data_IF_055589588081
#
_entry.id   IF_055589588081
#
_cell.length_a   1.000
_cell.length_b   1.000
_cell.length_c   1.000
_cell.angle_alpha   90.00
_cell.angle_beta   90.00
_cell.angle_gamma   90.00
#
_symmetry.space_group_name_H-M   'P 1'
#
loop_
_entity.id
_entity.type
_entity.pdbx_description
1 polymer ?
#
# COMPACT_ATOMS: atom_id res chain seq x y z
N UNK A 1 7.59 1.01 -15.30
CA UNK A 1 7.77 1.92 -13.23
C UNK A 1 7.12 1.00 -12.81
N UNK A 2 7.78 0.54 -11.50
CA UNK A 2 7.74 -0.67 -10.50
C UNK A 2 6.48 -0.45 -9.99
N UNK A 3 6.19 0.57 -10.04
CA UNK A 3 5.05 0.71 -8.95
C UNK A 3 3.88 0.62 -9.89
N UNK A 4 3.77 0.72 -10.97
CA UNK A 4 2.41 0.67 -11.53
C UNK A 4 2.24 -0.45 -11.82
N UNK A 5 3.35 -1.42 -11.43
CA UNK A 5 3.17 -3.42 -11.50
C UNK A 5 2.53 -4.03 -9.94
N UNK A 6 3.38 -2.74 -9.41
CA UNK A 6 3.21 -3.10 -7.32
C UNK A 6 1.48 -2.77 -7.19
N UNK A 7 1.79 -1.76 -7.95
CA UNK A 7 0.01 -1.49 -7.33
C UNK A 7 -0.83 -1.63 -8.33
N UNK A 8 -0.55 -2.86 -9.23
CA UNK A 8 -1.90 -3.68 -9.93
C UNK A 8 -2.30 -5.07 -9.46
N UNK A 9 -0.99 -5.61 -8.21
CA UNK A 9 -1.22 -6.38 -7.32
C UNK A 9 -1.83 -6.45 -6.03
N UNK A 10 -1.74 -4.99 -5.30
CA UNK A 10 -2.23 -4.46 -4.39
C UNK A 10 -3.87 -3.99 -4.74
N UNK A 11 -4.05 -3.98 -6.20
CA UNK A 11 -5.50 -3.52 -6.06
C UNK A 11 -5.94 -5.10 -6.31
N UNK A 12 -5.72 -6.10 -6.63
CA UNK A 12 -6.02 -7.62 -6.12
C UNK A 12 -6.65 -7.91 -4.86
N UNK A 13 -5.38 -7.58 -4.00
CA UNK A 13 -5.24 -8.00 -2.92
C UNK A 13 -6.31 -6.71 -2.41
N UNK A 14 -7.04 -6.08 -2.39
CA UNK A 14 -8.28 -5.53 -2.01
C UNK A 14 -7.79 -4.29 -1.40
N UNK A 15 -6.49 -3.35 -1.50
CA UNK A 15 -5.82 -2.27 -1.97
C UNK A 15 -6.78 -1.34 -2.37
N UNK A 16 -7.11 0.01 -1.88
CA UNK A 16 -7.73 1.22 -2.13
C UNK A 16 -6.98 2.50 -1.98
N UNK A 17 -6.51 2.98 -2.65
CA UNK A 17 -6.08 4.64 -2.93
C UNK A 17 -7.21 5.68 -2.74
N UNK A 18 -7.13 6.43 -2.22
CA UNK A 18 -7.85 7.97 -1.63
C UNK A 18 -6.84 9.21 -2.43
N UNK A 19 -8.20 9.74 -3.21
CA UNK A 19 -7.61 11.13 -3.89
C UNK A 19 -7.39 11.64 -2.98
N UNK A 20 -6.16 13.12 -2.69
CA UNK A 20 -5.66 14.08 -2.13
C UNK A 20 -7.81 15.43 -1.62
N UNK A 21 -7.27 15.60 -0.87
CA UNK A 21 -9.06 16.31 -0.90
C UNK A 21 -8.06 18.00 -0.44
N UNK A 22 -8.63 18.84 -1.23
CA UNK A 22 -8.17 20.34 -1.14
C UNK A 22 -6.98 20.36 -1.78
N UNK A 23 -5.84 21.00 -1.47
CA UNK A 23 -4.97 21.17 -1.76
C UNK A 23 -3.83 20.63 -1.78
N UNK A 24 -3.54 19.23 -1.12
CA UNK A 24 -2.95 18.24 -0.93
C UNK A 24 -2.63 17.89 -2.38
N UNK A 25 -1.42 17.35 -2.45
CA UNK A 25 -1.01 16.51 -4.10
C UNK A 25 -0.78 15.00 -4.02
N UNK A 26 -0.89 14.41 -2.40
CA UNK A 26 -0.55 13.32 -2.00
C UNK A 26 -1.73 12.53 -1.95
N UNK A 27 -1.30 11.33 -2.93
CA UNK A 27 -2.39 10.35 -2.72
C UNK A 27 -2.40 9.29 -1.57
N UNK A 28 -4.05 9.14 -1.08
CA UNK A 28 -3.18 7.87 0.53
C UNK A 28 -3.55 6.77 -0.24
N UNK A 29 -2.73 5.87 -0.03
CA UNK A 29 -2.86 4.49 0.08
C UNK A 29 -3.72 3.15 1.39
N UNK A 30 -4.48 2.82 1.28
CA UNK A 30 -4.85 2.10 1.82
C UNK A 30 -4.84 0.88 2.14
N UNK A 31 -4.38 -0.16 3.03
CA UNK A 31 -4.62 -1.32 3.33
C UNK A 31 -6.09 -2.59 2.71
N UNK A 32 -6.52 -3.51 2.67
CA UNK A 32 -7.50 -3.95 2.36
C UNK A 32 -8.01 -3.82 4.23
N UNK A 33 -9.54 -4.08 4.44
CA UNK A 33 -9.87 -3.93 5.91
C UNK A 33 -9.52 -2.79 6.77
N UNK A 34 -9.06 -1.93 6.40
CA UNK A 34 -8.24 -1.14 7.02
C UNK A 34 -9.12 0.65 6.46
N UNK A 35 -8.75 1.37 7.84
CA UNK A 35 -9.62 2.40 7.55
C UNK A 35 -8.49 3.59 7.99
N UNK A 36 -8.51 4.87 7.68
CA UNK A 36 -8.18 6.05 7.96
C UNK A 36 -7.69 6.44 9.63
N UNK A 37 -8.27 5.41 10.13
CA UNK A 37 -7.99 5.94 12.05
C UNK A 37 -6.76 4.67 12.62
N UNK A 38 -6.49 3.88 11.32
CA UNK A 38 -5.47 3.34 12.16
C UNK A 38 -4.21 3.91 11.56
N UNK A 39 -2.91 3.24 11.91
CA UNK A 39 -1.22 3.76 12.16
C UNK A 39 -1.12 4.51 10.91
N UNK A 40 0.11 5.69 10.43
CA UNK A 40 0.56 6.09 9.36
C UNK A 40 1.63 4.81 9.06
N UNK A 41 1.70 4.60 7.78
CA UNK A 41 3.17 4.07 7.30
C UNK A 41 2.97 2.52 7.81
N UNK A 42 1.84 1.76 8.46
CA UNK A 42 1.33 0.81 8.34
C UNK A 42 0.36 -0.02 7.92
N UNK A 43 -0.58 0.97 8.34
CA UNK A 43 -2.23 0.63 7.71
C UNK A 43 -2.38 1.58 6.58
N UNK A 44 -1.68 2.54 6.72
CA UNK A 44 -2.02 3.97 5.13
C UNK A 44 -0.78 4.88 5.23
N UNK A 45 -0.94 4.95 3.60
CA UNK A 45 0.46 5.21 3.17
C UNK A 45 0.40 6.67 2.73
N UNK A 46 0.76 7.93 2.33
CA UNK A 46 0.39 8.55 2.26
C UNK A 46 1.77 8.92 0.71
N UNK A 47 1.75 8.93 -0.55
CA UNK A 47 2.01 9.20 -1.37
C UNK A 47 3.02 7.97 -2.12
N UNK A 48 3.57 7.73 -3.06
CA UNK A 48 3.84 6.62 -3.48
C UNK A 48 5.55 6.15 -2.86
N UNK A 49 6.32 7.07 -2.88
CA UNK A 49 7.58 6.38 -1.66
C UNK A 49 7.23 5.55 -0.62
N UNK A 50 6.39 6.33 0.25
CA UNK A 50 5.69 5.63 1.70
C UNK A 50 5.76 3.96 1.67
N UNK A 51 4.64 3.86 0.44
CA UNK A 51 4.07 2.68 0.07
C UNK A 51 5.20 1.59 -0.46
N UNK A 52 6.35 2.53 -1.31
CA UNK A 52 6.90 1.40 -2.06
C UNK A 52 8.30 1.59 -1.33
N UNK A 53 8.31 2.00 -0.43
CA UNK A 53 9.35 1.93 0.71
C UNK A 53 8.92 0.32 2.11
N UNK A 54 7.66 0.59 2.12
CA UNK A 54 7.19 -0.65 2.68
C UNK A 54 6.85 -1.66 2.19
N UNK A 55 6.86 -2.03 0.99
CA UNK A 55 7.20 -2.79 -0.19
C UNK A 55 8.04 -3.72 0.16
N UNK A 56 9.27 -2.95 -0.33
CA UNK A 56 10.38 -3.08 -0.60
C UNK A 56 11.05 -3.95 0.54
N UNK A 57 10.48 -3.41 2.25
CA UNK A 57 10.63 -3.86 3.23
C UNK A 57 10.38 -5.34 3.49
N UNK A 58 9.16 -5.78 2.90
CA UNK A 58 8.26 -6.79 2.61
C UNK A 58 8.95 -7.56 1.71
N UNK A 59 9.63 -6.72 0.55
CA UNK A 59 10.03 -7.77 0.07
C UNK A 59 11.42 -8.43 0.26
N UNK A 60 12.13 -7.89 1.31
CA UNK A 60 13.57 -8.18 1.83
C UNK A 60 13.43 -8.97 2.93
N UNK A 61 12.43 -8.88 3.53
CA UNK A 61 11.74 -9.80 4.84
C UNK A 61 11.17 -10.91 4.75
N UNK A 62 10.77 -11.61 3.22
CA UNK A 62 9.84 -12.64 3.17
C UNK A 62 10.00 -13.56 1.68
N UNK A 63 11.82 -14.37 1.82
CA UNK A 63 11.42 -14.74 0.46
C UNK A 63 10.89 -16.21 0.14
N UNK A 64 9.70 -16.31 1.01
CA UNK A 64 9.40 -17.57 0.42
C UNK A 64 7.51 -17.48 1.18
N UNK A 65 6.41 -16.65 0.64
CA UNK A 65 4.87 -16.78 0.27
C UNK A 65 4.43 -15.97 -0.82
N UNK A 66 4.33 -17.10 -1.77
CA UNK A 66 3.04 -16.34 -2.52
C UNK A 66 1.75 -16.07 -2.89
N UNK A 67 1.56 -15.76 -1.44
CA UNK A 67 -0.04 -15.75 -0.70
C UNK A 67 0.00 -14.62 0.08
N UNK A 68 0.38 -13.25 -0.15
CA UNK A 68 -0.01 -12.21 0.34
C UNK A 68 -1.61 -11.84 0.09
N UNK A 69 -2.29 -12.36 -0.17
CA UNK A 69 -3.23 -12.51 -0.42
C UNK A 69 -4.36 -13.00 1.27
N UNK A 70 -3.98 -13.29 1.75
CA UNK A 70 -4.33 -14.16 3.15
C UNK A 70 -3.94 -13.47 4.41
N UNK A 71 -3.49 -12.62 4.73
CA UNK A 71 -2.57 -11.57 5.31
C UNK A 71 -2.76 -10.23 6.05
N UNK A 72 -3.60 -9.26 4.83
CA UNK A 72 -4.05 -8.35 5.24
C UNK A 72 -5.64 -7.99 5.14
#
# INVERSE_FOLDING_TARGET
MAFQARWRELKKAGWHSRKPAGLSVDFTYLKPGKTKKDTRGEDYFVGEEELMKYLDKLDIGMPFCREWSVML
#
